data_IF_699635109122
#
_entry.id   IF_699635109122
#
_cell.length_a   1.000
_cell.length_b   1.000
_cell.length_c   1.000
_cell.angle_alpha   90.00
_cell.angle_beta   90.00
_cell.angle_gamma   90.00
#
_symmetry.space_group_name_H-M   'P 1'
#
loop_
_entity.id
_entity.type
_entity.pdbx_description
1 polymer ?
#
# COMPACT_ATOMS: atom_id res chain seq x y z
N UNK A 1 38.51 2.19 2.55
CA UNK A 1 37.59 3.19 2.63
C UNK A 1 36.13 2.16 2.45
N UNK A 2 34.94 1.77 2.90
CA UNK A 2 34.16 1.13 2.57
C UNK A 2 32.90 2.35 2.77
N UNK A 3 31.94 2.52 1.67
CA UNK A 3 30.47 3.22 2.05
C UNK A 3 29.72 2.18 2.35
N UNK A 4 30.09 1.62 3.09
CA UNK A 4 28.33 0.75 3.96
C UNK A 4 27.96 1.54 5.01
N UNK A 5 27.85 2.57 5.41
CA UNK A 5 27.46 3.20 6.88
C UNK A 5 26.58 4.04 6.25
N UNK A 6 25.55 4.17 5.19
CA UNK A 6 25.09 5.82 5.46
C UNK A 6 23.11 4.83 4.83
N UNK A 7 23.06 3.53 4.44
CA UNK A 7 22.01 2.49 4.36
C UNK A 7 21.17 2.15 5.63
N UNK A 8 22.32 1.67 6.49
CA UNK A 8 21.64 1.25 7.63
C UNK A 8 20.91 2.07 8.54
N UNK A 9 20.65 3.21 8.21
CA UNK A 9 20.35 4.28 9.44
C UNK A 9 18.83 4.83 9.23
N UNK A 10 18.32 4.45 8.21
CA UNK A 10 17.09 4.85 7.51
C UNK A 10 15.96 4.10 7.93
N UNK A 11 16.45 2.40 8.12
CA UNK A 11 15.32 1.47 8.06
C UNK A 11 14.79 1.06 9.59
N UNK A 12 13.78 1.42 9.53
CA UNK A 12 12.91 1.09 11.37
C UNK A 12 12.61 0.32 11.60
N UNK A 13 11.98 -1.20 11.28
CA UNK A 13 11.85 -2.13 11.47
C UNK A 13 11.64 -3.21 10.11
N UNK A 14 12.20 -4.20 10.42
CA UNK A 14 12.25 -5.20 9.03
C UNK A 14 10.28 -5.53 8.80
N UNK A 15 9.38 -5.84 9.42
CA UNK A 15 8.05 -5.97 9.58
C UNK A 15 7.28 -4.71 8.45
N UNK A 16 7.82 -3.67 9.62
CA UNK A 16 7.56 -1.76 8.81
C UNK A 16 7.69 -2.04 7.46
N UNK A 17 8.99 -1.74 7.31
CA UNK A 17 9.31 -1.81 5.48
C UNK A 17 8.78 -2.78 5.01
N UNK A 18 8.69 -3.97 5.48
CA UNK A 18 7.36 -5.20 4.51
C UNK A 18 6.00 -4.78 4.28
N UNK A 19 5.37 -4.27 5.42
CA UNK A 19 4.47 -3.60 5.24
C UNK A 19 4.37 -2.45 4.37
N UNK A 20 4.76 -1.20 4.38
CA UNK A 20 4.89 0.01 3.23
C UNK A 20 5.07 -0.57 1.86
N UNK A 21 6.38 -1.44 2.16
CA UNK A 21 6.71 -2.43 0.91
C UNK A 21 5.27 -2.91 -0.18
N UNK A 22 4.91 -3.59 0.84
CA UNK A 22 3.28 -4.17 0.46
C UNK A 22 2.31 -3.07 -0.68
N UNK A 23 2.08 -2.70 0.86
CA UNK A 23 1.02 -1.40 -0.02
C UNK A 23 1.43 -0.35 -0.65
N UNK A 24 2.85 -0.43 -1.40
CA UNK A 24 3.30 0.32 -2.80
C UNK A 24 3.36 -0.93 -3.68
N UNK A 25 3.46 -2.18 -3.82
CA UNK A 25 2.88 -2.59 -4.68
C UNK A 25 1.81 -2.47 -5.05
N UNK A 26 0.62 -2.93 -4.00
CA UNK A 26 -0.81 -3.06 -4.17
C UNK A 26 -1.15 -1.11 -4.85
N UNK A 27 -0.32 -0.42 -4.54
CA UNK A 27 -0.83 0.92 -4.47
C UNK A 27 -0.45 1.19 -6.46
N UNK A 28 0.84 0.66 -6.82
CA UNK A 28 1.35 0.52 -8.07
C UNK A 28 0.03 -0.59 -9.21
N UNK A 29 -0.32 -1.78 -8.38
CA UNK A 29 -1.42 -2.50 -9.17
C UNK A 29 -1.95 -2.08 -8.92
N UNK A 30 -2.83 -0.90 -8.53
CA UNK A 30 -4.39 -0.17 -8.46
C UNK A 30 -4.09 0.76 -10.00
N UNK A 31 -2.32 1.13 -10.02
CA UNK A 31 -2.67 2.15 -11.00
C UNK A 31 -3.00 1.21 -12.21
N UNK A 32 -2.16 0.28 -12.74
CA UNK A 32 -2.34 -0.62 -13.43
C UNK A 32 -3.76 -1.03 -13.89
N UNK A 33 -4.46 -1.60 -12.87
CA UNK A 33 -6.28 -1.72 -12.91
C UNK A 33 -6.79 -0.29 -13.28
N UNK A 34 -6.35 0.87 -12.54
CA UNK A 34 -7.33 2.00 -13.21
C UNK A 34 -6.67 1.71 -14.58
N UNK A 35 -6.08 1.86 -15.30
CA UNK A 35 -5.78 2.00 -16.86
C UNK A 35 -6.22 0.70 -17.44
N UNK A 36 -6.10 -0.54 -16.82
CA UNK A 36 -7.13 -1.69 -17.55
C UNK A 36 -8.43 -1.22 -17.74
N UNK A 37 -9.02 -1.26 -16.59
CA UNK A 37 -10.52 -1.24 -16.62
C UNK A 37 -10.77 0.68 -16.27
N UNK A 38 -9.83 1.24 -17.61
CA UNK A 38 -10.66 2.79 -17.54
C UNK A 38 -12.23 2.74 -17.79
N UNK A 39 -13.10 1.96 -18.75
CA UNK A 39 -13.68 2.02 -18.83
C UNK A 39 -15.32 1.75 -17.78
N UNK A 40 -14.88 1.09 -16.70
CA UNK A 40 -15.41 0.95 -15.60
C UNK A 40 -15.93 1.92 -14.30
N UNK A 41 -16.89 2.48 -14.43
CA UNK A 41 -16.98 3.63 -13.28
C UNK A 41 -16.69 2.99 -12.01
N UNK A 42 -17.78 2.15 -11.56
CA UNK A 42 -17.32 1.11 -10.15
C UNK A 42 -16.36 1.00 -9.88
N UNK A 43 -15.38 -0.19 -10.59
CA UNK A 43 -14.04 -0.62 -10.57
C UNK A 43 -13.35 0.20 -10.01
N UNK A 44 -13.05 1.57 -10.83
CA UNK A 44 -12.49 2.87 -10.90
C UNK A 44 -12.67 3.36 -9.18
N UNK A 45 -13.76 3.44 -8.89
CA UNK A 45 -14.57 4.16 -8.01
C UNK A 45 -13.89 2.94 -6.66
N UNK A 46 -13.68 1.90 -6.51
CA UNK A 46 -13.30 0.90 -5.56
C UNK A 46 -11.70 1.42 -5.49
N UNK A 47 -10.66 1.26 -6.45
CA UNK A 47 -9.79 1.40 -6.73
C UNK A 47 -9.40 2.72 -6.21
N UNK A 48 -9.89 3.79 -6.12
CA UNK A 48 -9.97 5.34 -5.99
C UNK A 48 -9.61 4.84 -4.28
N UNK A 49 -11.02 4.35 -4.13
CA UNK A 49 -10.97 4.72 -2.62
C UNK A 49 -10.24 4.19 -1.44
N UNK A 50 -9.47 2.75 -2.09
CA UNK A 50 -9.08 2.22 -1.29
C UNK A 50 -7.29 3.28 -1.47
N UNK A 51 -7.11 3.34 -2.64
CA UNK A 51 -5.85 4.66 -3.05
C UNK A 51 -6.39 5.48 -1.75
N UNK A 52 -7.03 6.33 -1.83
CA UNK A 52 -7.26 7.00 -0.90
C UNK A 52 -7.07 7.18 0.98
N UNK A 53 -7.50 5.55 0.96
CA UNK A 53 -7.13 5.34 2.20
C UNK A 53 -5.88 4.88 2.84
N UNK A 54 -5.16 4.17 1.14
CA UNK A 54 -3.49 4.00 1.60
C UNK A 54 -2.68 5.39 1.76
N UNK A 55 -3.07 6.49 1.15
CA UNK A 55 -2.78 7.92 0.92
C UNK A 55 -1.86 8.43 1.98
N UNK A 56 -3.03 8.26 3.26
CA UNK A 56 -2.26 9.17 4.91
C UNK A 56 -1.31 8.35 5.35
N UNK A 57 -1.60 6.66 4.55
CA UNK A 57 -0.43 5.90 5.37
C UNK A 57 0.92 6.10 5.12
N UNK A 58 1.14 6.32 3.54
CA UNK A 58 2.16 6.96 2.90
C UNK A 58 2.82 7.96 3.10
N UNK A 59 1.63 9.12 3.46
CA UNK A 59 2.11 10.75 3.88
C UNK A 59 2.63 10.35 5.17
N UNK A 60 1.92 9.28 6.31
CA UNK A 60 2.43 8.80 7.37
C UNK A 60 3.98 9.05 7.73
N UNK A 61 3.76 7.77 6.74
CA UNK A 61 5.25 7.59 6.84
C UNK A 61 6.33 8.05 6.46
N UNK A 62 6.38 9.19 5.40
CA UNK A 62 7.05 9.98 4.83
C UNK A 62 7.54 10.88 5.71
N UNK A 63 6.15 11.44 6.52
CA UNK A 63 6.59 12.27 8.26
C UNK A 63 7.57 11.98 9.24
N UNK A 64 7.03 10.13 9.70
CA UNK A 64 7.67 9.83 10.09
C UNK A 64 9.09 9.43 10.14
N UNK A 65 9.53 9.22 8.72
CA UNK A 65 11.26 9.26 8.46
C UNK A 65 11.57 10.63 8.12
N UNK A 66 10.80 11.84 8.32
CA UNK A 66 11.52 12.99 7.94
C UNK A 66 11.85 13.55 9.50
N UNK A 67 11.02 13.28 10.51
CA UNK A 67 11.15 13.78 11.74
C UNK A 67 12.31 12.47 12.59
N UNK A 68 12.54 11.69 11.87
CA UNK A 68 13.24 10.69 12.90
C UNK A 68 14.22 10.25 12.18
N UNK A 69 14.83 11.49 11.03
CA UNK A 69 16.14 11.27 10.38
C UNK A 69 17.81 12.32 11.22
N UNK A 70 18.18 11.60 11.39
CA UNK A 70 19.62 12.56 11.73
C UNK A 70 20.12 13.86 11.31
N UNK A 71 19.60 14.22 10.13
CA UNK A 71 19.45 15.00 9.39
C UNK A 71 18.12 15.59 8.11
N UNK A 72 17.36 16.31 8.68
CA UNK A 72 15.71 16.38 7.87
C UNK A 72 16.34 16.87 6.28
N UNK A 73 17.75 17.93 6.05
CA UNK A 73 17.84 18.31 5.06
C UNK A 73 19.04 17.41 4.13
N UNK A 74 19.24 16.33 5.21
CA UNK A 74 20.15 15.52 4.78
C UNK A 74 19.19 14.31 3.89
N UNK A 75 18.72 13.74 4.56
CA UNK A 75 17.62 12.76 4.32
C UNK A 75 16.37 13.52 2.75
N UNK A 76 16.02 14.66 3.00
CA UNK A 76 15.44 15.44 1.97
C UNK A 76 15.56 15.72 0.37
N UNK A 77 17.09 16.00 0.81
CA UNK A 77 17.93 16.06 -0.68
C UNK A 77 18.95 15.34 -0.74
N UNK A 78 19.82 14.59 -0.05
CA UNK A 78 20.65 13.24 -0.29
C UNK A 78 19.95 12.18 -0.25
N UNK A 79 18.69 11.90 0.33
CA UNK A 79 17.88 10.47 0.71
C UNK A 79 16.75 10.48 -0.02
N UNK A 80 16.70 11.28 -1.28
CA UNK A 80 15.65 11.78 -1.91
C UNK A 80 14.06 11.13 -1.87
N UNK A 81 14.41 12.42 -0.65
CA UNK A 81 12.93 12.53 0.46
C UNK A 81 12.18 13.41 -0.31
N UNK A 82 12.73 14.30 -1.04
CA UNK A 82 11.49 14.78 -2.03
C UNK A 82 10.97 13.75 -3.13
N UNK A 83 11.39 13.07 -2.89
CA UNK A 83 10.66 11.75 -4.21
C UNK A 83 9.51 11.12 -3.34
N UNK A 84 9.67 10.91 -2.57
CA UNK A 84 9.09 9.73 -1.63
C UNK A 84 7.94 10.73 -1.47
N UNK A 85 8.09 12.36 -1.02
CA UNK A 85 6.84 13.11 -0.61
C UNK A 85 5.94 12.80 -2.03
N UNK A 86 6.48 13.33 -3.32
CA UNK A 86 6.06 13.34 -4.34
C UNK A 86 5.33 12.54 -4.69
N UNK A 87 5.92 11.12 -4.49
CA UNK A 87 5.37 9.69 -4.71
C UNK A 87 3.73 9.58 -3.98
N UNK A 88 4.22 9.67 -2.18
CA UNK A 88 2.79 9.67 -1.75
C UNK A 88 1.97 10.50 -2.21
N UNK A 89 1.73 11.87 -2.85
CA UNK A 89 0.63 12.53 -3.61
C UNK A 89 -0.28 12.22 -4.38
N UNK A 90 -1.27 12.16 -4.21
CA UNK A 90 -2.50 11.45 -5.57
C UNK A 90 -2.77 12.28 -6.67
N UNK A 91 -1.23 12.82 -7.04
CA UNK A 91 -1.56 13.78 -8.26
C UNK A 91 -1.21 13.37 -9.43
N UNK A 92 -2.59 13.51 -10.63
CA UNK A 92 -2.57 12.57 -11.91
C UNK A 92 -1.32 13.09 -12.63
N UNK A 93 -0.95 14.22 -12.43
CA UNK A 93 0.51 14.43 -13.68
C UNK A 93 1.72 13.77 -13.27
N UNK A 94 1.78 13.09 -11.30
CA UNK A 94 3.23 12.38 -11.23
C UNK A 94 2.74 11.07 -10.96
N UNK A 95 1.67 10.38 -11.70
CA UNK A 95 1.49 9.03 -11.18
C UNK A 95 3.32 7.75 -11.98
N UNK A 96 3.79 8.69 -12.47
CA UNK A 96 4.99 7.69 -12.55
C UNK A 96 6.06 7.98 -11.21
N UNK A 97 5.88 9.02 -10.66
CA UNK A 97 6.73 9.19 -9.21
C UNK A 97 6.55 8.06 -8.84
N UNK A 98 5.47 7.37 -8.15
CA UNK A 98 5.11 6.10 -7.76
C UNK A 98 5.78 4.92 -7.79
N UNK A 99 6.45 4.97 -8.93
CA UNK A 99 7.49 4.21 -9.54
C UNK A 99 9.05 3.53 -8.69
N UNK A 100 8.85 5.13 -8.21
CA UNK A 100 10.48 5.38 -7.19
C UNK A 100 9.97 4.59 -6.01
N UNK A 101 8.27 4.38 -5.37
CA UNK A 101 8.39 3.54 -3.92
C UNK A 101 9.10 2.08 -4.67
N UNK A 102 8.76 1.56 -5.64
CA UNK A 102 9.75 0.00 -5.98
C UNK A 102 11.17 -0.13 -5.97
N UNK A 103 11.60 0.91 -6.27
CA UNK A 103 13.23 1.58 -5.85
C UNK A 103 13.50 1.05 -4.23
N UNK A 104 12.83 1.59 -3.57
CA UNK A 104 13.03 1.01 -2.06
C UNK A 104 12.66 -0.24 -1.57
N UNK A 105 11.64 -0.83 -2.21
CA UNK A 105 11.21 -2.18 -2.00
C UNK A 105 12.56 -3.02 -2.85
N UNK A 106 13.05 -2.98 -3.96
CA UNK A 106 14.13 -3.39 -4.59
C UNK A 106 15.31 -3.25 -3.65
N UNK A 107 15.42 -1.96 -3.35
CA UNK A 107 16.41 -2.00 -2.39
C UNK A 107 16.48 -2.47 -0.96
N UNK A 108 15.33 -2.50 -0.35
CA UNK A 108 14.97 -3.69 0.82
C UNK A 108 15.50 -4.83 0.38
N UNK A 109 14.55 -5.06 -0.47
CA UNK A 109 15.41 -6.59 -0.81
C UNK A 109 16.64 -6.85 -1.27
N UNK A 110 17.47 -6.17 -2.00
CA UNK A 110 18.81 -6.13 -2.18
C UNK A 110 20.15 -6.13 -1.10
N UNK A 111 19.15 -5.41 -0.27
CA UNK A 111 20.71 -5.05 1.00
C UNK A 111 20.30 -6.32 1.68
N UNK A 112 18.85 -6.80 2.08
CA UNK A 112 18.82 -7.63 3.19
C UNK A 112 18.83 -8.88 2.97
N UNK A 113 18.54 -9.14 1.61
CA UNK A 113 18.19 -10.43 0.70
C UNK A 113 16.92 -11.35 1.14
N UNK A 114 16.37 -11.34 0.29
CA UNK A 114 14.64 -12.36 0.09
C UNK A 114 14.59 -13.11 1.98
N UNK A 115 15.86 -14.22 1.84
CA UNK A 115 15.72 -15.29 2.89
C UNK A 115 15.85 -14.46 4.53
N UNK A 116 16.83 -13.59 4.33
CA UNK A 116 16.88 -13.16 6.01
C UNK A 116 15.77 -11.98 6.06
N UNK A 117 14.68 -11.80 5.14
CA UNK A 117 13.33 -10.73 4.96
C UNK A 117 12.81 -12.13 5.30
N UNK A 118 12.45 -13.31 5.11
CA UNK A 118 11.35 -14.34 5.07
C UNK A 118 11.58 -14.69 6.58
N UNK A 119 12.90 -15.14 7.51
CA UNK A 119 13.31 -15.12 8.71
C UNK A 119 13.32 -14.72 9.44
N UNK A 120 13.70 -13.15 9.36
CA UNK A 120 13.33 -12.26 10.15
C UNK A 120 11.94 -12.11 10.35
N UNK A 121 11.19 -11.96 9.40
CA UNK A 121 9.23 -11.96 9.27
C UNK A 121 8.97 -12.99 10.03
N UNK A 122 9.57 -13.89 9.99
CA UNK A 122 8.32 -16.00 10.70
C UNK A 122 9.43 -15.55 11.98
N UNK A 123 10.44 -14.52 12.36
CA UNK A 123 10.88 -14.83 13.76
C UNK A 123 10.13 -13.86 14.52
N UNK A 124 9.81 -12.83 14.04
CA UNK A 124 9.32 -11.62 15.16
C UNK A 124 7.57 -11.60 14.17
N UNK A 125 6.87 -12.82 14.14
CA UNK A 125 5.55 -12.75 14.05
C UNK A 125 4.35 -12.02 14.90
N UNK A 126 4.83 -12.05 16.15
CA UNK A 126 3.95 -11.40 17.37
C UNK A 126 3.73 -10.13 17.05
N UNK A 127 5.34 -8.98 16.34
CA UNK A 127 5.32 -7.39 15.85
C UNK A 127 4.94 -7.27 14.62
N UNK A 128 5.15 -8.27 13.70
CA UNK A 128 4.41 -8.36 12.42
C UNK A 128 3.16 -8.32 12.46
N UNK A 129 2.56 -9.36 13.12
CA UNK A 129 0.88 -9.69 13.00
C UNK A 129 0.20 -8.53 12.26
N UNK A 130 -0.19 -7.39 13.16
CA UNK A 130 -0.84 -6.43 13.21
C UNK A 130 -1.04 -5.47 12.12
N UNK A 131 0.38 -5.79 11.44
CA UNK A 131 0.44 -5.16 10.07
C UNK A 131 -0.04 -5.79 8.95
N UNK A 132 0.45 -7.12 9.18
CA UNK A 132 -0.03 -8.13 7.97
C UNK A 132 -1.48 -8.21 8.08
N UNK A 133 -2.23 -8.29 9.31
CA UNK A 133 -3.42 -8.07 9.08
C UNK A 133 -3.76 -6.78 8.91
N UNK A 134 -3.79 -6.04 9.05
CA UNK A 134 -4.15 -4.62 8.28
C UNK A 134 -4.15 -4.62 7.16
N UNK A 135 -3.15 -5.13 6.41
CA UNK A 135 -2.89 -4.93 4.83
C UNK A 135 -3.61 -6.03 4.12
N UNK A 136 -4.27 -7.55 4.90
CA UNK A 136 -4.71 -7.98 4.27
C UNK A 136 -6.41 -7.66 4.58
N UNK A 137 -6.73 -6.39 5.41
CA UNK A 137 -7.99 -6.35 5.47
C UNK A 137 -8.26 -5.14 4.22
N UNK A 138 -6.88 -4.69 3.99
CA UNK A 138 -7.14 -3.51 2.53
C UNK A 138 -7.76 -4.42 1.41
N UNK A 139 -6.45 -5.74 1.25
CA UNK A 139 -7.00 -6.58 -0.38
C UNK A 139 -7.90 -7.08 0.14
N UNK A 140 -8.70 -7.77 1.54
CA UNK A 140 -9.85 -8.01 1.22
C UNK A 140 -11.09 -7.12 0.89
N UNK A 141 -11.00 -6.04 1.50
CA UNK A 141 -11.78 -4.85 1.02
C UNK A 141 -11.74 -4.79 -0.52
N UNK A 142 -10.57 -4.52 -0.79
CA UNK A 142 -10.65 -3.68 -2.48
C UNK A 142 -10.85 -5.15 -3.28
N UNK A 143 -10.03 -6.76 -3.05
CA UNK A 143 -10.53 -7.27 -4.08
C UNK A 143 -12.17 -8.31 -3.78
N UNK A 144 -12.39 -8.11 -2.69
CA UNK A 144 -13.51 -8.38 -2.09
C UNK A 144 -14.51 -7.92 -3.01
N UNK A 145 -15.24 -6.31 -2.33
CA UNK A 145 -16.00 -5.73 -3.34
C UNK A 145 -15.90 -5.90 -4.84
N UNK A 146 -14.69 -5.55 -5.36
CA UNK A 146 -14.03 -6.00 -6.73
C UNK A 146 -14.71 -7.71 -7.13
N UNK A 147 -14.48 -8.55 -6.67
CA UNK A 147 -15.36 -10.11 -6.81
C UNK A 147 -16.88 -9.99 -6.81
N UNK A 148 -17.35 -9.02 -5.38
CA UNK A 148 -18.56 -9.08 -5.50
C UNK A 148 -19.83 -8.36 -6.27
N UNK A 149 -18.86 -7.03 -7.21
CA UNK A 149 -19.42 -6.34 -8.08
C UNK A 149 -19.59 -7.16 -9.02
N UNK A 150 -18.72 -7.81 -9.39
CA UNK A 150 -18.48 -8.61 -10.76
C UNK A 150 -19.31 -9.59 -11.13
N UNK A 151 -19.58 -10.43 -9.41
CA UNK A 151 -20.55 -11.29 -9.32
C UNK A 151 -22.06 -11.34 -9.18
N UNK A 152 -22.31 -9.88 -9.04
CA UNK A 152 -23.59 -9.76 -8.59
C UNK A 152 -24.16 -8.89 -10.20
N UNK A 153 -23.33 -7.68 -10.58
CA UNK A 153 -23.73 -7.00 -11.14
C UNK A 153 -24.50 -7.79 -12.70
N UNK A 154 -24.24 -9.04 -13.04
CA UNK A 154 -24.85 -9.93 -14.38
C UNK A 154 -26.27 -9.83 -13.87
N UNK A 155 -26.68 -10.22 -12.63
CA UNK A 155 -28.34 -10.08 -12.08
C UNK A 155 -29.01 -8.94 -12.15
N UNK A 156 -30.74 -9.44 -12.77
CA UNK A 156 -31.42 -8.19 -12.90
C UNK A 156 -32.38 -7.68 -11.14
N UNK A 157 -32.28 -8.92 -10.44
CA UNK A 157 -32.35 -9.24 -9.15
C UNK A 157 -31.37 -8.71 -8.32
N UNK A 158 -30.58 -7.90 -8.43
CA UNK A 158 -28.81 -7.89 -7.71
C UNK A 158 -29.17 -6.81 -7.07
N UNK A 159 -28.95 -6.84 -5.84
CA UNK A 159 -28.68 -5.53 -4.72
C UNK A 159 -27.44 -4.98 -4.42
N UNK A 160 -26.33 -5.69 -5.01
CA UNK A 160 -25.59 -5.00 -5.11
C UNK A 160 -24.91 -4.30 -6.60
N UNK A 161 -25.13 -3.27 -6.72
CA UNK A 161 -24.80 -2.35 -8.20
C UNK A 161 -23.79 -1.78 -8.12
N UNK A 162 -23.31 -0.69 -6.86
CA UNK A 162 -22.42 0.44 -7.19
C UNK A 162 -21.34 0.13 -6.60
N UNK A 163 -20.15 0.43 -6.47
CA UNK A 163 -19.30 0.33 -5.69
C UNK A 163 -19.59 0.86 -4.51
N UNK A 164 -19.98 1.52 -4.00
CA UNK A 164 -20.31 1.85 -2.69
C UNK A 164 -21.15 0.79 -1.96
N UNK A 165 -22.11 0.25 -2.62
CA UNK A 165 -22.61 -1.47 -1.97
C UNK A 165 -21.98 -2.21 -1.80
N UNK A 166 -20.78 -2.57 -2.44
CA UNK A 166 -19.48 -3.39 -2.67
C UNK A 166 -19.00 -3.37 -1.65
N UNK A 167 -18.38 -2.24 -1.37
CA UNK A 167 -17.35 -1.86 -0.51
C UNK A 167 -18.33 -2.12 1.23
N UNK A 168 -19.30 -1.50 1.10
CA UNK A 168 -20.13 -1.62 2.59
C UNK A 168 -20.11 -2.84 2.64
N UNK A 169 -20.22 -3.94 1.90
CA UNK A 169 -20.64 -5.41 2.37
C UNK A 169 -19.92 -6.03 2.30
N UNK A 170 -19.29 -5.87 1.25
CA UNK A 170 -17.45 -6.53 2.06
C UNK A 170 -17.12 -6.10 3.25
N UNK A 171 -16.91 -5.11 3.72
CA UNK A 171 -16.59 -4.24 5.10
C UNK A 171 -17.56 -5.15 6.35
N UNK A 172 -18.69 -5.17 6.04
CA UNK A 172 -19.73 -5.33 7.32
C UNK A 172 -19.67 -6.88 7.39
N UNK A 173 -18.95 -7.73 6.00
CA UNK A 173 -19.22 -9.36 6.18
C UNK A 173 -17.37 -9.36 6.96
N UNK A 174 -16.59 -8.56 6.23
CA UNK A 174 -15.21 -8.93 6.87
C UNK A 174 -15.39 -9.40 8.77
N UNK A 175 -15.87 -7.53 9.23
CA UNK A 175 -16.44 -7.99 10.67
C UNK A 175 -17.45 -8.45 11.19
N UNK A 176 -17.40 -9.03 10.28
CA UNK A 176 -18.67 -10.24 10.92
C UNK A 176 -19.94 -9.72 11.71
N UNK A 177 -20.53 -8.81 11.12
CA UNK A 177 -21.78 -7.94 11.23
C UNK A 177 -22.84 -8.66 10.60
N UNK A 178 -22.64 -8.67 9.32
CA UNK A 178 -24.03 -9.47 8.76
C UNK A 178 -25.15 -9.22 8.80
N UNK A 179 -25.86 -8.00 8.38
CA UNK A 179 -26.88 -7.35 8.49
C UNK A 179 -28.02 -8.10 7.74
N UNK A 180 -27.20 -9.15 6.44
CA UNK A 180 -28.04 -9.72 5.60
C UNK A 180 -29.11 -8.92 4.45
#
# INVERSE_FOLDING_TARGET
MSPKLSSQRELKGIGYELFIGALSILSILNLILIFIFSGDPNVQTVLTVINAIVFPIFLGDFFYRLFTAESRTGYFFRGFGWADLLSSLPFQNMKILRLFRLWRVVRLFAEFGVRNLVKEFITQRAQNALLTVGFLVLCVLEFGALSVLRAESASADANITSAADALWWTYVTITTVGYG
#
